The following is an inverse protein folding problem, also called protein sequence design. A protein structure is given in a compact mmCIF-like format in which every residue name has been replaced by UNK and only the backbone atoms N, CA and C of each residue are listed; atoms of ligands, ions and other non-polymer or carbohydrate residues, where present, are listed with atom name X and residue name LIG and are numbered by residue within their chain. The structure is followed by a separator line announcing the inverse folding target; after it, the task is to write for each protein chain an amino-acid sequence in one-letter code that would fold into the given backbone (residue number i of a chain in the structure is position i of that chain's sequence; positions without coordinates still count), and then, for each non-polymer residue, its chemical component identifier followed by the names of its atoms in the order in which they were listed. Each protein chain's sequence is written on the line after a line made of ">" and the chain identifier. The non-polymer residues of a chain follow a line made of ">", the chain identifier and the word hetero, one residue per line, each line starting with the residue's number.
data_IF_193888068160
#
_entry.id   IF_193888068160
#
_cell.length_a   1.000
_cell.length_b   1.000
_cell.length_c   1.000
_cell.angle_alpha   90.00
_cell.angle_beta   90.00
_cell.angle_gamma   90.00
#
_symmetry.space_group_name_H-M   'P 1'
#
loop_
_entity.id
_entity.type
_entity.pdbx_description
1 polymer ?
#
# COMPACT_ATOMS: atom_id res chain seq x y z
N UNK A 1 -10.32 14.12 -8.54
CA UNK A 1 -9.58 13.89 -10.09
C UNK A 1 -7.69 14.13 -9.92
N UNK A 2 -7.04 13.33 -10.52
CA UNK A 2 -5.80 13.27 -10.34
C UNK A 2 -5.59 14.51 -11.78
N UNK A 3 -4.32 15.33 -11.46
CA UNK A 3 -3.48 16.16 -11.92
C UNK A 3 -4.59 17.83 -11.69
N UNK A 4 -4.72 18.28 -10.85
CA UNK A 4 -5.09 19.48 -10.20
C UNK A 4 -3.76 20.64 -10.91
N UNK A 5 -2.40 20.54 -10.53
CA UNK A 5 -1.47 21.10 -10.93
C UNK A 5 -0.76 20.32 -12.15
N UNK A 6 0.10 21.39 -13.01
CA UNK A 6 0.79 20.85 -14.15
C UNK A 6 1.94 19.64 -14.24
N UNK A 7 2.90 20.02 -12.63
CA UNK A 7 3.72 19.28 -12.86
C UNK A 7 3.60 18.07 -11.69
N UNK A 8 2.58 17.94 -10.76
CA UNK A 8 2.61 16.81 -10.12
C UNK A 8 2.63 15.41 -10.76
N UNK A 9 2.47 15.62 -11.89
CA UNK A 9 2.61 13.79 -12.58
C UNK A 9 4.12 13.54 -13.20
N UNK A 10 5.04 14.93 -12.92
CA UNK A 10 6.83 14.71 -13.45
C UNK A 10 7.24 14.58 -11.82
N UNK A 11 8.09 13.17 -12.10
CA UNK A 11 9.14 13.48 -10.78
C UNK A 11 9.74 14.74 -10.19
N UNK A 12 9.63 14.44 -9.28
CA UNK A 12 9.83 16.19 -8.46
C UNK A 12 9.61 16.12 -7.08
N UNK A 13 9.44 17.52 -6.77
CA UNK A 13 9.27 17.91 -5.36
C UNK A 13 7.77 17.46 -5.47
N UNK A 14 6.91 18.72 -6.48
CA UNK A 14 5.65 18.51 -6.23
C UNK A 14 4.60 17.05 -6.57
N UNK A 15 5.67 16.49 -7.19
CA UNK A 15 4.99 14.70 -7.10
C UNK A 15 4.71 14.23 -5.35
N UNK A 16 6.61 14.46 -4.89
CA UNK A 16 6.67 13.83 -3.26
C UNK A 16 5.70 14.49 -2.99
N UNK A 17 5.72 15.64 -2.79
CA UNK A 17 4.49 16.36 -1.73
C UNK A 17 2.71 15.42 -1.74
N UNK A 18 2.63 15.68 -3.46
CA UNK A 18 1.27 15.11 -3.56
C UNK A 18 1.23 13.64 -3.01
N UNK A 19 2.57 13.21 -3.47
CA UNK A 19 2.32 11.96 -2.91
C UNK A 19 2.09 11.27 -1.86
N UNK A 20 2.91 12.46 -0.51
CA UNK A 20 3.25 12.20 0.74
C UNK A 20 1.94 12.35 1.20
N UNK A 21 0.97 13.32 0.49
CA UNK A 21 -0.44 13.94 0.85
C UNK A 21 -1.35 12.49 0.67
N UNK A 22 -1.07 11.70 -0.45
CA UNK A 22 -1.91 10.17 -0.79
C UNK A 22 -1.45 9.09 0.36
N UNK A 23 -0.29 9.10 1.19
CA UNK A 23 0.42 8.16 2.10
C UNK A 23 -0.66 8.55 2.98
N UNK A 24 -0.39 9.81 3.50
CA UNK A 24 -1.08 10.53 4.45
C UNK A 24 -2.83 9.71 4.55
N UNK A 25 -3.42 10.28 3.53
CA UNK A 25 -5.01 9.96 3.87
C UNK A 25 -4.72 8.27 4.00
N UNK A 26 -4.35 7.81 2.97
CA UNK A 26 -3.98 6.15 3.38
C UNK A 26 -4.29 5.97 4.85
N UNK A 27 -2.62 6.05 5.64
CA UNK A 27 -3.02 6.04 6.64
C UNK A 27 -3.91 6.41 7.85
N UNK A 28 -4.42 7.34 7.54
CA UNK A 28 -5.64 7.98 8.03
C UNK A 28 -6.93 7.25 8.18
N UNK A 29 -7.22 6.40 7.11
CA UNK A 29 -8.04 4.98 6.91
C UNK A 29 -7.81 3.87 7.49
N UNK A 30 -6.35 3.69 8.09
CA UNK A 30 -5.72 2.46 8.86
C UNK A 30 -6.48 2.56 10.57
N UNK A 31 -6.56 1.60 11.26
CA UNK A 31 -6.37 1.99 12.75
C UNK A 31 -5.28 1.61 13.42
N UNK A 32 -4.78 2.27 14.65
CA UNK A 32 -3.41 2.36 14.83
C UNK A 32 -2.67 0.74 14.65
N UNK A 33 -3.36 -0.20 15.21
CA UNK A 33 -3.00 -1.40 15.36
C UNK A 33 -2.59 -2.23 13.53
N UNK A 34 -3.65 -1.38 12.91
CA UNK A 34 -2.88 -1.92 11.52
C UNK A 34 -2.11 -1.38 10.67
N UNK A 35 -1.53 -0.57 11.06
CA UNK A 35 -1.52 1.10 10.25
C UNK A 35 0.12 0.45 9.90
N UNK A 36 0.50 -0.76 10.25
CA UNK A 36 1.76 -0.89 9.93
C UNK A 36 2.32 -0.73 8.24
N UNK A 37 3.01 0.32 8.50
CA UNK A 37 3.95 1.42 7.08
C UNK A 37 3.67 0.86 5.90
N UNK A 38 2.08 0.92 5.84
CA UNK A 38 1.15 0.30 4.76
C UNK A 38 0.79 1.29 3.31
N UNK A 39 1.93 2.42 3.69
CA UNK A 39 1.49 2.80 2.50
C UNK A 39 2.67 2.63 1.26
N UNK A 40 2.30 2.96 0.24
CA UNK A 40 3.16 2.54 -0.60
C UNK A 40 4.31 3.04 -1.04
N UNK A 41 5.48 2.38 -0.42
CA UNK A 41 7.10 3.17 -0.83
C UNK A 41 7.51 2.36 -2.29
N UNK A 42 7.61 3.43 -3.06
CA UNK A 42 7.55 2.88 -4.83
C UNK A 42 8.07 4.28 -5.48
N UNK A 43 7.88 3.75 -6.41
CA UNK A 43 7.68 4.63 -7.96
C UNK A 43 7.66 6.09 -7.41
N UNK A 44 7.44 6.77 -8.26
CA UNK A 44 6.70 8.65 -7.91
C UNK A 44 5.63 7.83 -8.75
N UNK A 45 4.58 9.01 -7.66
CA UNK A 45 3.04 8.78 -7.62
C UNK A 45 2.99 8.81 -9.35
N UNK A 46 2.02 8.12 -9.50
CA UNK A 46 1.12 8.12 -10.99
C UNK A 46 2.14 7.37 -12.09
N UNK A 47 2.79 7.02 -11.97
CA UNK A 47 4.14 6.38 -12.89
C UNK A 47 3.66 5.08 -13.20
N UNK A 48 2.54 4.62 -12.39
CA UNK A 48 1.66 3.85 -13.46
C UNK A 48 -0.06 4.16 -13.38
N UNK A 49 -0.79 3.42 -14.15
CA UNK A 49 -2.19 3.75 -13.88
C UNK A 49 -3.07 3.49 -12.35
N UNK A 50 -3.16 4.24 -11.39
CA UNK A 50 -3.89 4.51 -10.32
C UNK A 50 -5.07 3.74 -9.83
N UNK A 51 -4.69 2.93 -8.85
CA UNK A 51 -6.49 1.83 -8.62
C UNK A 51 -7.49 2.62 -8.26
N UNK A 52 -8.65 3.08 -8.47
CA UNK A 52 -9.84 3.68 -7.97
C UNK A 52 -10.19 2.67 -7.35
N UNK A 53 -10.47 2.72 -5.74
CA UNK A 53 -10.86 1.75 -5.01
C UNK A 53 -12.30 2.04 -3.94
N UNK A 54 -13.18 1.31 -3.59
CA UNK A 54 -14.23 1.51 -2.68
C UNK A 54 -13.71 0.69 -1.02
N UNK A 55 -13.53 0.98 -0.48
CA UNK A 55 -13.28 0.20 1.08
C UNK A 55 -11.95 -0.82 0.88
N UNK A 56 -10.83 -0.07 0.32
CA UNK A 56 -10.19 -1.02 0.18
C UNK A 56 -9.02 -1.15 1.49
N UNK A 57 -8.69 0.11 1.86
CA UNK A 57 -7.74 0.24 3.00
C UNK A 57 -8.60 0.26 4.25
N UNK A 58 -10.03 -0.15 4.82
CA UNK A 58 -10.78 -0.28 5.58
C UNK A 58 -11.17 -1.33 5.56
N UNK A 59 -10.68 -3.02 4.90
CA UNK A 59 -11.23 -3.95 4.67
C UNK A 59 -9.75 -4.72 5.73
N UNK A 60 -8.82 -3.69 6.45
CA UNK A 60 -7.52 -4.45 6.95
C UNK A 60 -7.76 -3.61 8.33
N UNK A 61 -9.26 -3.30 8.50
CA UNK A 61 -9.31 -3.13 9.81
C UNK A 61 -9.86 -4.15 10.73
N UNK A 62 -10.08 -5.05 9.70
CA UNK A 62 -11.57 -5.96 10.30
C UNK A 62 -10.51 -7.26 11.16
N UNK A 63 -10.65 -7.86 12.32
CA UNK A 63 -9.77 -8.89 13.13
C UNK A 63 -10.11 -10.32 12.19
N UNK A 64 -10.70 -10.57 10.70
CA UNK A 64 -10.36 -11.69 10.36
C UNK A 64 -9.40 -11.23 8.54
N UNK A 65 -8.58 -10.04 8.94
CA UNK A 65 -7.76 -9.84 7.81
C UNK A 65 -6.46 -9.24 8.04
N UNK A 66 -5.78 -10.15 7.41
CA UNK A 66 -4.18 -10.01 7.78
C UNK A 66 -3.58 -9.48 6.87
N UNK A 67 -2.78 -8.81 6.73
CA UNK A 67 -1.76 -8.19 5.73
C UNK A 67 -0.52 -8.58 5.85
N UNK A 68 -0.09 -9.60 4.63
CA UNK A 68 1.14 -10.46 4.63
C UNK A 68 2.20 -9.70 3.89
N UNK A 69 3.57 -9.23 4.24
CA UNK A 69 4.50 -9.06 3.43
C UNK A 69 5.66 -9.74 2.71
N UNK A 70 5.23 -10.48 1.85
CA UNK A 70 6.38 -11.67 0.94
C UNK A 70 7.72 -11.04 0.63
N UNK A 71 7.80 -9.93 0.87
CA UNK A 71 9.31 -9.40 0.80
C UNK A 71 9.82 -9.73 1.98
N UNK A 72 9.48 -9.35 3.01
CA UNK A 72 9.85 -9.95 4.48
C UNK A 72 9.60 -11.18 5.01
N UNK A 73 8.83 -12.26 4.33
CA UNK A 73 8.30 -13.90 4.24
C UNK A 73 7.86 -14.02 3.31
N UNK A 74 9.38 -14.64 2.24
CA UNK A 74 9.33 -15.37 0.94
C UNK A 74 8.54 -16.26 0.74
N UNK A 75 7.86 -16.81 0.14
CA UNK A 75 7.32 -18.13 -0.26
C UNK A 75 7.97 -18.77 -0.71
N UNK A 76 8.60 -20.58 0.14
CA UNK A 76 9.20 -20.98 -0.44
C UNK A 76 8.49 -21.95 -1.33
N UNK A 77 7.60 -22.72 -0.84
CA UNK A 77 6.74 -23.34 -1.85
C UNK A 77 5.08 -23.21 -1.51
N UNK A 78 4.27 -23.79 -2.59
CA UNK A 78 2.84 -24.06 -2.53
C UNK A 78 2.71 -25.35 -1.86
N UNK A 79 1.80 -25.55 -1.09
CA UNK A 79 0.99 -26.89 -0.83
C UNK A 79 -0.22 -27.38 -0.63
N UNK A 80 -0.65 -28.63 -0.54
CA UNK A 80 -2.11 -28.81 -0.61
C UNK A 80 -3.02 -27.99 0.65
N UNK A 81 -2.33 -27.55 1.60
CA UNK A 81 -2.99 -26.69 2.73
C UNK A 81 -2.93 -24.96 2.84
N UNK A 82 -2.31 -24.68 1.53
CA UNK A 82 -1.87 -23.13 1.42
C UNK A 82 -0.25 -23.02 0.74
N UNK A 83 0.76 -21.83 1.98
CA UNK A 83 1.89 -21.86 1.58
C UNK A 83 2.74 -21.69 2.38
N UNK A 84 3.91 -22.60 2.57
CA UNK A 84 4.65 -22.42 3.18
C UNK A 84 5.93 -20.98 3.42
N UNK A 85 5.92 -20.22 4.13
CA UNK A 85 6.69 -19.08 4.35
C UNK A 85 8.54 -19.51 4.55
N UNK A 86 9.33 -18.79 4.05
CA UNK A 86 10.40 -19.09 3.70
C UNK A 86 11.06 -18.79 5.69
N UNK A 87 10.52 -17.68 6.29
CA UNK A 87 10.53 -17.28 7.97
C UNK A 87 9.09 -17.52 8.42
N UNK A 88 9.20 -17.61 9.77
CA UNK A 88 7.52 -17.61 10.83
C UNK A 88 7.71 -16.08 10.24
N UNK A 89 6.15 -15.92 10.12
CA UNK A 89 5.19 -14.53 10.21
C UNK A 89 5.43 -13.80 11.84
#
# INVERSE_FOLDING_TARGET
>A
MVANFQDIMIPGQANEDYAEFVRHKIRSGYRSSSSGDAGPKGPPFGSKRIPCETGYYEVFNRNNVLLVDFRKAPIKRITPQGYKPKRRL
#
